data_IF_021732286825
#
_entry.id   IF_021732286825
#
_cell.length_a   1.000
_cell.length_b   1.000
_cell.length_c   1.000
_cell.angle_alpha   90.00
_cell.angle_beta   90.00
_cell.angle_gamma   90.00
#
_symmetry.space_group_name_H-M   'P 1'
#
loop_
_entity.id
_entity.type
_entity.pdbx_description
1 polymer ?
#
# COMPACT_ATOMS: atom_id res chain seq x y z
N UNK A 1 -42.30 -3.36 60.27
CA UNK A 1 -42.76 -3.35 58.81
C UNK A 1 -42.50 -2.23 58.14
N UNK A 2 -41.17 -1.99 57.82
CA UNK A 2 -41.15 -0.94 56.31
C UNK A 2 -39.47 -0.78 56.57
N UNK A 3 -38.75 -1.51 55.80
CA UNK A 3 -37.17 -1.13 55.39
C UNK A 3 -36.96 -0.16 54.12
N UNK A 4 -36.60 0.86 54.75
CA UNK A 4 -36.05 1.43 53.48
C UNK A 4 -34.58 1.21 52.79
N UNK A 5 -34.78 0.96 52.01
CA UNK A 5 -33.67 0.57 51.04
C UNK A 5 -32.99 1.63 49.85
N UNK A 6 -31.91 2.42 50.30
CA UNK A 6 -31.31 3.24 49.60
C UNK A 6 -30.70 3.19 47.79
N UNK A 7 -31.24 3.36 46.80
CA UNK A 7 -30.52 2.65 45.63
C UNK A 7 -29.58 3.77 45.13
N UNK A 8 -28.13 3.55 44.95
CA UNK A 8 -27.13 4.17 44.68
C UNK A 8 -27.31 4.50 43.29
N UNK A 9 -27.75 5.87 42.74
CA UNK A 9 -27.32 6.06 41.51
C UNK A 9 -25.80 6.08 40.50
N UNK A 10 -25.60 4.75 39.82
CA UNK A 10 -24.38 4.50 38.95
C UNK A 10 -24.52 5.52 37.95
N UNK A 11 -23.49 6.78 37.61
CA UNK A 11 -23.64 7.70 36.42
C UNK A 11 -22.85 6.48 35.42
N UNK A 12 -23.37 6.19 34.41
CA UNK A 12 -22.51 5.81 33.36
C UNK A 12 -22.55 6.64 32.40
N UNK A 13 -20.90 6.69 31.75
CA UNK A 13 -21.21 7.57 30.40
C UNK A 13 -21.55 7.22 29.07
N UNK A 14 -22.45 8.29 28.75
CA UNK A 14 -22.97 8.24 27.40
C UNK A 14 -22.08 7.69 25.86
N UNK A 15 -21.71 6.18 25.94
CA UNK A 15 -21.17 5.62 24.64
C UNK A 15 -22.11 6.12 23.10
N UNK A 16 -21.51 7.12 22.66
CA UNK A 16 -21.90 7.50 21.25
C UNK A 16 -21.50 5.96 20.36
N UNK A 17 -22.72 5.66 20.19
CA UNK A 17 -22.59 4.90 19.21
C UNK A 17 -23.54 4.96 18.21
N UNK A 18 -23.85 5.87 17.34
CA UNK A 18 -24.73 5.33 16.64
C UNK A 18 -24.72 6.45 15.21
N UNK A 19 -24.02 6.13 13.99
CA UNK A 19 -24.33 6.75 12.73
C UNK A 19 -23.20 6.28 11.59
N UNK A 20 -22.51 5.02 11.64
CA UNK A 20 -22.28 4.32 11.20
C UNK A 20 -22.73 2.84 9.99
N UNK A 21 -24.11 2.56 10.64
CA UNK A 21 -24.81 1.53 10.50
C UNK A 21 -25.63 1.86 9.93
N UNK A 22 -26.42 2.69 9.66
CA UNK A 22 -27.46 3.17 8.71
C UNK A 22 -27.46 3.50 7.41
N UNK A 23 -26.42 4.21 6.73
CA UNK A 23 -25.75 4.12 5.25
C UNK A 23 -25.23 2.71 4.55
N UNK A 24 -25.20 1.76 5.49
CA UNK A 24 -24.92 0.59 4.46
C UNK A 24 -25.81 0.05 4.35
N UNK A 25 -27.18 -0.53 4.88
CA UNK A 25 -28.33 -0.88 4.99
C UNK A 25 -29.38 -0.67 3.72
N UNK A 26 -29.17 0.51 3.26
CA UNK A 26 -29.91 0.90 2.14
C UNK A 26 -29.30 1.09 0.99
N UNK A 27 -28.25 0.32 0.84
CA UNK A 27 -27.22 0.11 -0.77
C UNK A 27 -27.21 -1.00 -1.70
N UNK A 28 -27.83 -1.48 -2.49
CA UNK A 28 -27.68 -2.60 -2.77
C UNK A 28 -26.60 -3.64 -2.78
N UNK A 29 -26.82 -4.62 -2.96
CA UNK A 29 -25.46 -5.75 -2.47
C UNK A 29 -24.23 -6.24 -2.83
N UNK A 30 -24.56 -5.03 -4.21
CA UNK A 30 -23.73 -5.17 -5.12
C UNK A 30 -22.65 -3.91 -5.21
N UNK A 31 -22.76 -3.15 -4.39
CA UNK A 31 -21.92 -2.06 -3.79
C UNK A 31 -21.78 -2.31 -2.84
N UNK A 32 -21.50 -3.02 -1.82
CA UNK A 32 -21.16 -3.21 -0.49
C UNK A 32 -19.53 -3.66 -1.26
N UNK A 33 -18.77 -2.26 -0.64
CA UNK A 33 -17.58 -1.94 -0.79
C UNK A 33 -17.02 -2.13 0.42
N UNK A 34 -15.54 -1.95 1.33
CA UNK A 34 -14.78 -1.42 2.17
C UNK A 34 -14.76 -0.04 1.78
N UNK A 35 -14.28 0.66 0.74
CA UNK A 35 -14.06 1.91 0.33
C UNK A 35 -15.46 2.48 0.09
N UNK A 36 -16.61 1.76 0.44
CA UNK A 36 -17.82 2.54 0.43
C UNK A 36 -18.25 2.44 1.62
N UNK A 37 -18.26 1.59 2.62
CA UNK A 37 -19.19 1.53 3.60
C UNK A 37 -18.07 1.63 5.07
N UNK A 38 -17.20 1.00 4.98
CA UNK A 38 -16.36 1.33 5.85
C UNK A 38 -15.30 2.69 5.97
N UNK A 39 -16.05 3.52 7.36
CA UNK A 39 -15.20 5.03 7.36
C UNK A 39 -14.27 5.01 7.96
N UNK A 40 -13.29 4.15 8.40
CA UNK A 40 -12.15 4.06 8.51
C UNK A 40 -10.93 3.91 7.21
N UNK A 41 -11.16 3.07 6.17
CA UNK A 41 -11.26 3.14 5.22
C UNK A 41 -11.41 3.88 4.14
N UNK A 42 -12.26 4.94 4.32
CA UNK A 42 -13.13 5.85 3.90
C UNK A 42 -11.93 7.25 3.68
N UNK A 43 -11.53 7.48 5.44
CA UNK A 43 -10.87 8.59 5.76
C UNK A 43 -9.61 8.21 5.08
N UNK A 44 -9.23 6.66 5.29
CA UNK A 44 -7.67 6.34 4.75
C UNK A 44 -7.65 6.38 3.04
N UNK A 45 -8.56 6.74 2.40
CA UNK A 45 -8.54 6.70 0.98
C UNK A 45 -8.72 8.50 0.82
N UNK A 46 -9.19 9.66 1.15
CA UNK A 46 -9.80 10.80 1.25
C UNK A 46 -7.93 11.09 1.51
N UNK A 47 -6.90 10.40 2.50
CA UNK A 47 -5.59 11.12 2.22
C UNK A 47 -4.76 10.36 1.22
N UNK A 48 -5.26 9.64 0.62
CA UNK A 48 -4.23 8.91 -0.11
C UNK A 48 -5.03 9.39 -1.92
N UNK A 49 -3.90 9.21 -2.45
CA UNK A 49 -3.53 9.27 -4.02
C UNK A 49 -4.01 7.63 -4.94
N UNK A 50 -4.92 7.86 -5.01
CA UNK A 50 -6.04 6.58 -5.08
C UNK A 50 -6.54 6.58 -6.75
N UNK A 51 -6.12 5.41 -7.29
CA UNK A 51 -6.68 4.95 -8.78
C UNK A 51 -7.61 3.65 -8.36
N UNK A 52 -8.94 4.01 -8.96
CA UNK A 52 -9.97 2.96 -8.56
C UNK A 52 -10.09 2.45 -10.66
N UNK A 53 -9.08 1.82 -10.92
CA UNK A 53 -9.73 1.20 -11.97
C UNK A 53 -10.71 0.51 -11.77
N UNK A 54 -12.04 0.39 -12.84
CA UNK A 54 -13.17 -0.76 -12.35
C UNK A 54 -12.80 -1.12 -14.09
N UNK A 55 -13.27 -2.13 -13.92
CA UNK A 55 -12.88 -3.88 -14.74
C UNK A 55 -14.40 -4.61 -15.30
N UNK A 56 -14.52 -4.95 -16.11
CA UNK A 56 -15.82 -5.58 -16.65
C UNK A 56 -16.40 -5.31 -17.75
N UNK A 57 -17.25 -6.36 -18.10
CA UNK A 57 -17.85 -6.28 -19.28
C UNK A 57 -19.17 -4.82 -19.11
N UNK A 58 -19.27 -4.28 -21.02
CA UNK A 58 -19.74 -3.49 -21.10
C UNK A 58 -21.88 -4.20 -20.72
N UNK A 59 -22.48 -2.99 -20.14
CA UNK A 59 -23.57 -3.03 -19.29
C UNK A 59 -23.69 -3.95 -17.73
N UNK A 60 -21.74 -4.04 -17.52
CA UNK A 60 -21.85 -4.85 -15.90
C UNK A 60 -21.74 -4.25 -14.70
N UNK A 61 -22.47 -2.87 -14.80
CA UNK A 61 -22.80 -1.59 -13.61
C UNK A 61 -21.18 -0.99 -13.25
N UNK A 62 -20.22 -0.82 -13.98
CA UNK A 62 -18.99 -0.04 -14.04
C UNK A 62 -19.57 1.40 -13.60
N UNK A 63 -20.23 2.27 -14.40
CA UNK A 63 -20.03 3.54 -14.44
C UNK A 63 -21.62 3.54 -13.56
N UNK A 64 -21.95 2.85 -12.77
CA UNK A 64 -23.23 2.75 -11.47
C UNK A 64 -22.45 2.91 -10.21
N UNK A 65 -20.78 1.74 -10.01
CA UNK A 65 -20.15 2.25 -9.23
C UNK A 65 -19.07 3.07 -9.17
N UNK A 66 -19.02 3.80 -10.20
CA UNK A 66 -18.04 4.55 -10.31
C UNK A 66 -18.75 5.72 -9.97
N UNK A 67 -20.12 6.52 -10.07
CA UNK A 67 -21.14 7.07 -9.59
C UNK A 67 -21.08 6.84 -8.03
N UNK A 68 -21.40 5.51 -7.24
CA UNK A 68 -21.20 4.96 -6.08
C UNK A 68 -19.65 5.51 -5.49
N UNK A 69 -18.82 5.34 -5.60
CA UNK A 69 -17.41 6.37 -5.76
C UNK A 69 -17.65 7.36 -5.53
N UNK A 70 -17.68 8.17 -6.46
CA UNK A 70 -17.71 9.85 -7.02
C UNK A 70 -19.00 10.26 -5.70
N UNK A 71 -20.10 10.13 -5.21
CA UNK A 71 -20.80 10.23 -4.25
C UNK A 71 -20.36 10.49 -2.84
N UNK A 72 -19.76 9.29 -2.80
CA UNK A 72 -18.96 8.53 -1.23
C UNK A 72 -17.67 9.87 -0.87
N UNK A 73 -17.16 9.98 -2.00
CA UNK A 73 -16.00 11.01 -1.74
C UNK A 73 -16.23 12.35 -2.63
N UNK A 74 -16.95 12.99 -3.10
CA UNK A 74 -17.43 14.06 -3.36
C UNK A 74 -16.41 14.62 -3.78
N UNK A 75 -15.90 15.79 -3.64
CA UNK A 75 -14.65 16.76 -4.33
C UNK A 75 -13.48 16.30 -3.79
N UNK A 76 -13.46 14.89 -3.49
CA UNK A 76 -12.02 14.35 -3.16
C UNK A 76 -11.67 13.37 -4.49
N UNK A 77 -12.87 13.37 -4.96
CA UNK A 77 -13.44 12.40 -6.23
C UNK A 77 -13.59 13.12 -7.70
N UNK A 78 -12.51 12.46 -8.92
CA UNK A 78 -12.94 12.92 -9.95
C UNK A 78 -12.93 11.29 -11.26
N UNK A 79 -14.23 11.18 -11.35
CA UNK A 79 -14.20 10.30 -12.41
C UNK A 79 -13.80 10.85 -13.82
N UNK A 80 -13.48 9.73 -14.50
CA UNK A 80 -12.59 9.75 -16.02
C UNK A 80 -13.48 8.17 -16.86
N UNK A 81 -14.70 8.31 -17.08
CA UNK A 81 -15.29 7.86 -17.99
C UNK A 81 -14.91 7.91 -19.51
N UNK A 82 -14.51 6.63 -20.17
CA UNK A 82 -13.74 7.03 -21.03
C UNK A 82 -14.88 6.88 -22.44
N UNK A 83 -16.23 6.58 -22.11
CA UNK A 83 -17.26 6.79 -22.94
C UNK A 83 -17.76 8.48 -23.25
N UNK A 84 -17.32 9.03 -22.30
CA UNK A 84 -17.44 10.40 -22.92
C UNK A 84 -16.78 11.06 -24.06
N UNK A 85 -15.66 10.73 -24.17
CA UNK A 85 -14.41 10.66 -25.22
C UNK A 85 -14.81 9.35 -26.07
N UNK A 86 -15.83 8.44 -26.89
CA UNK A 86 -16.52 7.94 -27.64
C UNK A 86 -15.76 6.83 -27.73
N UNK A 87 -15.00 6.09 -27.34
CA UNK A 87 -14.22 5.09 -27.84
C UNK A 87 -14.80 4.03 -27.25
N UNK A 88 -15.30 3.03 -28.12
CA UNK A 88 -15.93 1.84 -27.98
C UNK A 88 -15.52 0.95 -27.29
N UNK A 89 -15.50 -0.13 -26.65
CA UNK A 89 -14.97 -1.11 -26.42
C UNK A 89 -14.77 -2.23 -27.06
N UNK A 90 -13.88 -2.73 -27.79
CA UNK A 90 -13.77 -3.26 -28.79
C UNK A 90 -12.21 -4.19 -28.66
N UNK A 91 -11.78 -5.26 -29.09
CA UNK A 91 -10.97 -6.02 -29.10
C UNK A 91 -9.76 -5.07 -30.29
N UNK A 92 -8.85 -4.77 -30.22
CA UNK A 92 -8.26 -3.89 -30.93
C UNK A 92 -6.63 -4.95 -31.00
N UNK A 93 -5.79 -4.58 -31.99
CA UNK A 93 -4.82 -5.14 -32.48
C UNK A 93 -3.81 -3.79 -31.58
N UNK A 94 -3.84 -2.65 -31.76
CA UNK A 94 -3.47 -1.53 -31.13
C UNK A 94 -3.78 -0.62 -30.34
N UNK A 95 -4.04 0.08 -28.80
CA UNK A 95 -4.70 1.07 -28.52
C UNK A 95 -4.97 2.43 -29.61
N UNK A 96 -6.18 2.80 -29.63
CA UNK A 96 -6.25 4.14 -30.21
C UNK A 96 -6.57 5.31 -29.95
N UNK A 97 -5.66 5.75 -30.74
CA UNK A 97 -5.15 7.24 -30.54
C UNK A 97 -6.18 8.39 -29.48
N UNK A 98 -7.27 7.98 -29.78
CA UNK A 98 -8.08 8.56 -28.90
C UNK A 98 -8.05 8.80 -27.11
N UNK A 99 -7.05 7.69 -27.13
CA UNK A 99 -6.88 7.67 -25.11
C UNK A 99 -5.55 8.65 -25.13
N UNK A 100 -5.11 8.95 -25.97
CA UNK A 100 -4.16 10.58 -25.80
C UNK A 100 -5.06 11.46 -25.30
N UNK A 101 -6.15 11.95 -25.12
CA UNK A 101 -6.83 13.00 -24.71
C UNK A 101 -7.53 12.65 -22.74
N UNK A 102 -7.26 11.29 -22.76
CA UNK A 102 -7.93 10.78 -21.69
C UNK A 102 -7.28 10.81 -20.89
N UNK A 103 -5.21 10.23 -21.35
CA UNK A 103 -4.04 10.38 -20.85
C UNK A 103 -4.11 11.66 -20.26
N UNK A 104 -3.75 12.78 -21.25
CA UNK A 104 -3.89 14.18 -21.01
C UNK A 104 -4.49 14.69 -19.85
N UNK A 105 -5.99 14.23 -19.57
CA UNK A 105 -6.81 14.42 -18.53
C UNK A 105 -6.24 13.66 -17.61
N UNK A 106 -6.39 12.79 -17.08
CA UNK A 106 -5.83 11.91 -16.14
C UNK A 106 -4.22 12.21 -15.57
N UNK A 107 -3.61 12.75 -16.23
CA UNK A 107 -2.20 13.43 -16.00
C UNK A 107 -2.18 14.94 -15.35
N UNK A 108 -3.31 15.66 -15.86
CA UNK A 108 -3.72 16.90 -15.47
C UNK A 108 -4.25 16.56 -13.39
N UNK A 109 -5.40 15.85 -13.74
CA UNK A 109 -5.81 15.63 -12.61
C UNK A 109 -4.62 14.76 -11.20
N UNK A 110 -3.92 14.16 -11.64
CA UNK A 110 -2.70 13.76 -10.80
C UNK A 110 -1.68 14.92 -10.72
N UNK A 111 -1.06 15.61 -11.56
CA UNK A 111 -0.37 16.87 -11.48
C UNK A 111 -1.18 17.59 -10.06
N UNK A 112 -2.85 18.49 -10.44
CA UNK A 112 -3.64 18.72 -9.10
C UNK A 112 -3.32 17.85 -7.61
N UNK A 113 -3.33 16.44 -7.88
CA UNK A 113 -2.73 15.61 -6.49
C UNK A 113 -4.34 15.62 -5.71
N UNK A 114 -5.47 14.95 -6.98
CA UNK A 114 -6.83 14.80 -6.84
C UNK A 114 -6.72 13.39 -5.93
N UNK A 115 -7.24 13.04 -5.08
CA UNK A 115 -7.11 12.09 -4.12
C UNK A 115 -7.58 10.40 -4.90
N UNK A 116 -8.62 10.78 -4.95
CA UNK A 116 -9.31 9.43 -5.85
C UNK A 116 -9.49 9.76 -7.45
N UNK A 117 -9.24 9.25 -8.01
CA UNK A 117 -9.42 9.15 -9.64
C UNK A 117 -9.98 7.99 -9.50
N UNK A 118 -11.00 7.88 -10.44
CA UNK A 118 -11.86 6.78 -10.87
C UNK A 118 -12.08 6.14 -12.18
N UNK A 119 -11.17 5.47 -12.98
CA UNK A 119 -11.05 5.30 -14.11
C UNK A 119 -12.37 4.45 -14.50
N UNK A 120 -13.76 4.72 -15.09
CA UNK A 120 -14.64 3.82 -15.73
C UNK A 120 -14.28 3.68 -17.31
N UNK A 121 -13.51 2.39 -17.65
CA UNK A 121 -13.51 1.98 -18.70
C UNK A 121 -13.53 0.53 -18.49
N UNK A 122 -13.81 -0.21 -19.90
CA UNK A 122 -13.73 -2.48 -19.57
C UNK A 122 -12.60 -2.44 -19.24
N UNK A 123 -11.19 -1.88 -19.48
CA UNK A 123 -10.21 -2.58 -19.11
C UNK A 123 -9.54 -3.85 -19.55
N UNK A 124 -10.39 -4.22 -20.71
CA UNK A 124 -9.98 -5.66 -21.35
C UNK A 124 -8.78 -5.88 -22.14
N UNK A 125 -7.96 -4.76 -22.07
CA UNK A 125 -6.52 -5.04 -22.89
C UNK A 125 -5.58 -4.57 -22.16
N UNK A 126 -4.51 -5.54 -21.84
CA UNK A 126 -3.58 -5.89 -21.01
C UNK A 126 -2.56 -4.16 -20.98
N UNK A 127 -2.32 -3.97 -22.20
CA UNK A 127 -1.28 -3.01 -22.76
C UNK A 127 -1.77 -1.69 -22.25
N UNK A 128 -3.22 -1.24 -21.90
CA UNK A 128 -3.90 -0.25 -21.64
C UNK A 128 -3.86 -0.45 -20.00
N UNK A 129 -3.83 -1.19 -19.27
CA UNK A 129 -3.84 -1.24 -18.05
C UNK A 129 -1.97 -0.92 -17.67
N UNK A 130 -0.97 -1.63 -18.76
CA UNK A 130 0.69 -1.11 -18.40
C UNK A 130 0.92 0.53 -18.44
N UNK A 131 0.24 0.85 -19.51
CA UNK A 131 0.20 2.53 -19.45
C UNK A 131 -0.53 3.22 -18.44
N UNK A 132 -1.64 2.92 -17.65
CA UNK A 132 -2.32 3.02 -16.44
C UNK A 132 -1.58 2.81 -15.29
N UNK A 133 -1.08 1.64 -14.95
CA UNK A 133 0.19 1.31 -14.03
C UNK A 133 1.38 2.48 -14.14
N UNK A 134 1.99 2.67 -15.08
CA UNK A 134 3.37 3.78 -15.45
C UNK A 134 2.85 5.14 -15.17
N UNK A 135 1.48 5.44 -15.39
CA UNK A 135 1.08 6.60 -14.97
C UNK A 135 0.57 7.06 -13.65
N UNK A 136 0.26 5.63 -12.85
CA UNK A 136 -0.31 5.70 -11.18
C UNK A 136 1.64 5.37 -10.66
N UNK A 137 2.26 5.30 -11.31
CA UNK A 137 3.59 4.67 -10.63
C UNK A 137 4.41 6.53 -10.54
N UNK A 138 4.30 7.06 -11.91
CA UNK A 138 5.00 8.28 -11.89
C UNK A 138 4.48 9.11 -11.16
N UNK A 139 2.80 9.53 -10.96
CA UNK A 139 2.18 10.01 -10.18
C UNK A 139 2.30 9.72 -8.45
N UNK A 140 2.33 8.74 -7.85
CA UNK A 140 2.89 7.69 -6.55
C UNK A 140 1.30 7.91 -6.25
N UNK A 141 0.68 6.94 -7.01
CA UNK A 141 -0.98 7.18 -7.25
C UNK A 141 -0.93 4.75 -6.75
N UNK A 142 -1.77 4.93 -5.85
CA UNK A 142 -1.92 3.43 -5.42
C UNK A 142 -3.14 2.77 -6.71
N UNK A 143 -2.89 1.67 -7.20
CA UNK A 143 -4.20 0.97 -8.01
C UNK A 143 -4.95 0.62 -6.74
N UNK A 144 -5.94 0.72 -7.22
CA UNK A 144 -7.15 -0.53 -6.96
C UNK A 144 -8.49 -1.23 -7.80
N UNK A 145 -8.41 -2.18 -7.96
CA UNK A 145 -9.70 -2.92 -9.08
C UNK A 145 -10.33 -2.94 -8.08
N UNK A 146 -11.42 -2.82 -9.02
CA UNK A 146 -12.87 -2.56 -8.27
C UNK A 146 -13.89 -3.33 -9.66
N UNK A 147 -14.17 -4.59 -9.39
CA UNK A 147 -14.62 -4.76 -10.39
C UNK A 147 -16.84 -4.91 -9.70
N UNK A 148 -17.77 -4.75 -10.91
CA UNK A 148 -19.34 -4.85 -10.21
C UNK A 148 -19.34 -5.79 -9.74
N UNK A 149 -20.26 -6.12 -8.80
CA UNK A 149 -20.74 -7.60 -8.04
C UNK A 149 -22.18 -7.57 -8.41
N UNK A 150 -22.73 -7.09 -9.44
CA UNK A 150 -23.92 -7.56 -9.87
C UNK A 150 -23.71 -8.94 -10.67
N UNK A 151 -24.54 -9.53 -10.45
CA UNK A 151 -25.16 -11.10 -10.88
C UNK A 151 -25.28 -11.36 -12.00
N UNK A 152 -25.42 -10.20 -12.91
CA UNK A 152 -25.12 -10.64 -14.26
C UNK A 152 -23.87 -9.76 -15.40
N UNK A 153 -22.68 -9.60 -14.41
CA UNK A 153 -21.65 -8.81 -14.74
C UNK A 153 -20.99 -9.83 -15.64
N UNK A 154 -21.05 -11.28 -15.49
CA UNK A 154 -20.82 -11.83 -17.06
C UNK A 154 -21.49 -12.43 -17.67
N UNK A 155 -22.96 -12.11 -17.89
CA UNK A 155 -23.53 -12.96 -18.35
C UNK A 155 -23.87 -12.30 -19.74
N UNK A 156 -23.14 -12.80 -20.97
CA UNK A 156 -23.33 -11.56 -22.19
C UNK A 156 -25.10 -11.49 -23.21
N UNK A 157 -25.56 -12.47 -22.40
CA UNK A 157 -26.82 -12.46 -23.55
C UNK A 157 -27.99 -11.39 -22.71
N UNK A 158 -27.51 -11.29 -21.27
CA UNK A 158 -27.98 -9.96 -20.50
C UNK A 158 -27.56 -8.86 -20.88
N UNK A 159 -26.08 -8.42 -20.55
CA UNK A 159 -25.44 -7.69 -21.07
C UNK A 159 -25.92 -7.04 -22.30
N UNK A 160 -25.84 -7.53 -23.39
CA UNK A 160 -26.44 -7.53 -24.90
C UNK A 160 -27.41 -6.02 -24.91
N UNK A 161 -27.93 -6.64 -23.93
CA UNK A 161 -29.32 -4.95 -23.98
C UNK A 161 -29.12 -4.39 -23.06
N UNK A 162 -28.30 -4.79 -22.23
CA UNK A 162 -28.00 -3.15 -20.69
C UNK A 162 -26.40 -2.38 -21.74
N UNK A 163 -25.84 -2.91 -22.74
CA UNK A 163 -24.62 -2.02 -22.99
C UNK A 163 -24.86 -0.73 -24.03
N UNK A 164 -24.92 0.47 -23.67
CA UNK A 164 -24.66 1.20 -24.63
C UNK A 164 -24.48 1.26 -25.96
N UNK A 165 -23.34 0.60 -26.33
CA UNK A 165 -22.96 0.58 -27.47
C UNK A 165 -23.17 -0.83 -28.25
N UNK A 166 -24.21 -1.15 -27.75
CA UNK A 166 -25.26 -1.95 -28.94
C UNK A 166 -23.99 -3.52 -29.46
N UNK A 167 -23.78 -3.55 -28.12
CA UNK A 167 -22.24 -4.86 -29.00
C UNK A 167 -23.36 -5.77 -28.88
N UNK A 168 -23.01 -7.06 -29.91
CA UNK A 168 -23.26 -8.23 -29.49
C UNK A 168 -23.22 -9.41 -28.54
N UNK A 169 -23.68 -10.41 -28.31
CA UNK A 169 -23.14 -11.05 -27.40
C UNK A 169 -21.73 -11.70 -28.43
N UNK A 170 -21.35 -12.14 -29.11
CA UNK A 170 -20.45 -12.49 -29.55
C UNK A 170 -19.01 -11.30 -29.32
N UNK A 171 -18.96 -10.25 -29.48
CA UNK A 171 -18.42 -9.40 -29.53
C UNK A 171 -18.17 -9.48 -27.71
N UNK A 172 -19.72 -9.25 -26.64
CA UNK A 172 -19.15 -9.12 -25.28
C UNK A 172 -18.75 -10.45 -24.74
N UNK A 173 -18.45 -11.88 -25.57
CA UNK A 173 -17.59 -13.50 -25.45
C UNK A 173 -16.35 -13.43 -25.74
N UNK A 174 -16.04 -12.55 -26.63
CA UNK A 174 -14.89 -12.48 -27.13
C UNK A 174 -13.97 -11.42 -25.89
N UNK A 175 -14.48 -10.18 -25.50
CA UNK A 175 -13.93 -10.01 -24.32
C UNK A 175 -13.15 -10.55 -22.95
N UNK A 176 -14.51 -11.41 -22.45
CA UNK A 176 -14.99 -12.25 -21.55
C UNK A 176 -13.40 -12.36 -20.76
N UNK A 177 -12.65 -13.26 -21.47
CA UNK A 177 -11.70 -14.08 -21.25
C UNK A 177 -10.62 -13.48 -20.65
N UNK A 178 -10.34 -11.94 -21.21
CA UNK A 178 -9.50 -11.07 -20.82
C UNK A 178 -9.44 -10.94 -19.41
N UNK A 179 -10.92 -10.34 -18.41
CA UNK A 179 -11.70 -9.95 -17.92
C UNK A 179 -11.88 -11.03 -16.67
N UNK A 180 -11.87 -12.33 -16.70
CA UNK A 180 -12.02 -13.23 -16.07
C UNK A 180 -10.88 -13.37 -15.68
N UNK A 181 -9.36 -13.54 -16.13
CA UNK A 181 -8.55 -13.68 -16.27
C UNK A 181 -7.74 -12.64 -15.09
N UNK A 182 -7.04 -13.75 -13.68
CA UNK A 182 -7.21 -12.34 -12.38
C UNK A 182 -5.87 -11.93 -13.04
N UNK A 183 -5.89 -10.49 -12.59
CA UNK A 183 -4.51 -9.46 -12.39
C UNK A 183 -3.89 -9.36 -11.45
N UNK A 184 -2.81 -10.21 -11.17
CA UNK A 184 -2.10 -10.94 -10.19
C UNK A 184 -1.28 -9.29 -10.34
N UNK A 185 -0.63 -8.78 -9.02
CA UNK A 185 0.21 -7.40 -8.72
C UNK A 185 1.79 -7.90 -8.93
N UNK A 186 2.52 -6.88 -8.88
CA UNK A 186 4.31 -7.95 -8.46
C UNK A 186 4.03 -8.10 -7.47
N UNK A 187 3.75 -7.24 -6.33
CA UNK A 187 3.34 -7.76 -4.87
C UNK A 187 2.22 -6.96 -4.39
N UNK A 188 1.15 -7.73 -3.25
CA UNK A 188 0.24 -7.17 -2.23
C UNK A 188 0.97 -7.06 -1.16
N UNK A 189 0.04 -5.74 -0.64
CA UNK A 189 0.50 -5.15 0.98
C UNK A 189 0.21 -3.83 1.41
N UNK A 190 0.26 -3.42 2.13
CA UNK A 190 -0.74 -2.25 2.91
C UNK A 190 -0.01 -1.40 2.33
N UNK A 191 -0.47 -0.41 1.89
CA UNK A 191 0.27 1.12 1.13
C UNK A 191 -0.31 2.22 1.87
N UNK A 192 0.62 2.86 2.41
CA UNK A 192 0.58 3.79 3.96
C UNK A 192 -0.75 5.33 2.90
N UNK A 193 -1.20 5.82 3.70
CA UNK A 193 -1.60 7.14 3.49
C UNK A 193 -0.62 8.14 2.90
N UNK A 194 -0.72 9.39 2.69
CA UNK A 194 0.29 10.49 2.30
C UNK A 194 0.74 10.86 3.47
N UNK A 195 -0.26 11.18 4.83
CA UNK A 195 -0.18 11.48 6.02
C UNK A 195 0.55 10.36 6.59
N UNK A 196 0.14 9.20 6.93
CA UNK A 196 1.10 8.31 7.59
C UNK A 196 2.44 7.79 7.02
N UNK A 197 2.45 8.24 5.68
CA UNK A 197 3.99 7.99 5.22
C UNK A 197 4.92 9.29 5.61
N UNK A 198 4.50 10.37 5.44
CA UNK A 198 5.15 11.35 5.82
C UNK A 198 5.89 11.52 7.54
N UNK A 199 4.59 10.95 8.35
CA UNK A 199 4.65 10.73 9.53
C UNK A 199 6.21 9.68 9.96
N UNK A 200 5.60 8.68 9.28
CA UNK A 200 7.03 7.68 9.57
C UNK A 200 8.69 8.12 8.54
N UNK A 201 8.13 8.45 7.77
CA UNK A 201 9.40 9.14 7.25
C UNK A 201 9.98 10.30 8.15
N UNK A 202 9.41 11.08 8.65
CA UNK A 202 9.83 12.34 9.62
C UNK A 202 10.29 11.27 10.88
N UNK A 203 9.66 10.39 11.25
CA UNK A 203 10.12 9.48 12.71
C UNK A 203 11.70 8.85 12.04
N UNK A 204 11.76 8.10 10.79
CA UNK A 204 13.11 7.51 10.26
C UNK A 204 14.21 8.67 10.50
N UNK A 205 13.82 10.03 9.69
CA UNK A 205 15.00 10.89 9.68
C UNK A 205 15.56 11.66 10.90
N UNK A 206 14.80 11.72 11.71
CA UNK A 206 14.94 11.95 13.15
C UNK A 206 16.01 10.62 14.27
N UNK A 207 15.34 9.86 13.58
CA UNK A 207 16.44 7.91 14.64
C UNK A 207 17.54 8.22 13.60
N UNK A 208 17.26 8.36 11.99
CA UNK A 208 19.08 8.39 11.79
C UNK A 208 20.07 9.47 12.41
N UNK A 209 19.30 10.84 12.12
CA UNK A 209 19.96 12.02 12.53
C UNK A 209 20.61 11.95 14.00
N UNK A 210 19.33 11.79 15.06
CA UNK A 210 20.27 11.38 16.04
C UNK A 210 20.92 10.23 16.24
N UNK A 211 21.15 9.14 15.95
CA UNK A 211 21.75 7.66 15.78
C UNK A 211 23.06 8.32 15.31
N UNK A 212 23.14 9.05 13.88
CA UNK A 212 24.35 9.43 13.43
C UNK A 212 25.53 10.00 14.72
N UNK A 213 24.61 10.82 15.49
CA UNK A 213 25.22 11.67 16.41
C UNK A 213 26.01 11.68 17.48
N UNK A 214 25.64 10.39 17.66
CA UNK A 214 26.12 9.35 19.20
C UNK A 214 27.46 8.98 18.85
N UNK A 215 28.08 9.21 20.17
CA UNK A 215 29.60 9.09 20.23
C UNK A 215 29.74 7.26 19.87
N UNK A 216 28.88 6.37 20.63
CA UNK A 216 28.52 4.99 20.99
C UNK A 216 28.79 4.32 19.51
N UNK A 217 27.37 5.30 18.73
CA UNK A 217 27.28 4.48 16.87
C UNK A 217 28.96 4.99 16.45
N UNK A 218 29.53 6.00 16.62
CA UNK A 218 30.94 6.34 16.34
C UNK A 218 31.86 5.76 16.47
N UNK A 219 31.79 4.74 17.22
CA UNK A 219 32.66 3.80 17.80
C UNK A 219 32.52 2.91 17.21
N UNK A 220 31.52 2.35 16.68
CA UNK A 220 31.28 1.10 15.82
C UNK A 220 30.49 1.14 14.59
N UNK A 221 31.14 2.77 13.99
CA UNK A 221 30.95 2.72 12.70
C UNK A 221 31.75 2.13 11.42
N UNK A 222 32.83 1.58 12.29
CA UNK A 222 33.90 0.61 11.40
C UNK A 222 33.25 -0.48 10.18
N UNK A 223 31.87 -0.48 10.91
CA UNK A 223 31.74 -2.26 9.97
C UNK A 223 30.87 -1.33 8.61
N UNK A 224 30.63 -0.22 8.40
CA UNK A 224 30.08 0.29 7.30
C UNK A 224 31.12 0.18 6.12
N UNK A 225 30.77 -0.21 5.14
CA UNK A 225 31.66 -0.09 3.71
C UNK A 225 32.70 1.09 3.92
N UNK A 226 32.17 2.32 3.70
CA UNK A 226 33.14 3.50 3.95
C UNK A 226 33.82 3.98 5.07
N UNK A 227 32.98 3.52 5.86
CA UNK A 227 34.53 3.18 7.15
C UNK A 227 35.59 2.36 6.97
N UNK A 228 35.13 1.13 6.79
CA UNK A 228 36.26 0.04 6.44
C UNK A 228 37.06 0.80 4.87
N UNK A 229 36.55 1.51 3.71
CA UNK A 229 37.34 1.62 3.20
C UNK A 229 38.44 3.18 3.54
N UNK A 230 37.94 4.16 4.66
CA UNK A 230 38.42 5.25 4.99
C UNK A 230 38.13 5.29 6.60
N UNK A 231 38.37 4.84 7.34
CA UNK A 231 38.74 4.74 8.81
C UNK A 231 38.10 6.28 9.18
N UNK A 232 38.41 7.38 8.79
CA UNK A 232 38.12 8.86 8.80
C UNK A 232 37.40 9.30 8.71
N UNK A 233 36.77 8.84 7.18
CA UNK A 233 35.28 9.53 7.08
C UNK A 233 34.33 8.90 8.18
N UNK A 234 33.71 10.38 8.23
CA UNK A 234 32.32 9.91 9.58
C UNK A 234 31.01 9.78 8.14
N UNK A 235 30.26 8.82 8.64
CA UNK A 235 29.06 8.06 7.82
C UNK A 235 27.95 9.45 8.25
N UNK A 236 27.59 9.90 7.10
CA UNK A 236 26.46 10.56 7.23
C UNK A 236 25.26 9.54 7.20
N UNK A 237 24.46 8.47 7.81
CA UNK A 237 23.71 7.95 7.30
C UNK A 237 22.54 8.38 6.30
N UNK A 238 21.75 9.36 7.11
CA UNK A 238 21.24 9.93 5.96
C UNK A 238 21.15 9.62 4.52
N UNK A 239 22.94 10.22 4.09
CA UNK A 239 23.26 10.01 2.65
C UNK A 239 23.79 8.58 2.35
N UNK A 240 23.42 7.55 3.24
CA UNK A 240 24.23 6.58 3.52
C UNK A 240 22.99 5.59 2.85
N UNK A 241 21.68 6.24 3.35
CA UNK A 241 20.66 4.86 2.67
C UNK A 241 19.81 6.01 1.71
N UNK A 242 20.46 6.37 0.36
CA UNK A 242 19.93 7.07 -0.33
C UNK A 242 18.69 6.44 -1.11
N UNK A 243 18.58 4.94 -1.22
CA UNK A 243 17.48 4.45 -2.26
C UNK A 243 16.33 4.00 -0.92
N UNK A 244 15.13 4.06 -1.76
CA UNK A 244 13.90 3.87 -1.01
C UNK A 244 12.88 2.54 -2.23
N UNK A 245 11.58 2.01 -2.04
CA UNK A 245 11.06 1.44 -2.81
C UNK A 245 10.22 2.54 -3.48
N UNK A 246 9.57 2.47 -4.78
CA UNK A 246 9.13 3.31 -5.57
C UNK A 246 7.47 3.87 -4.68
N UNK A 247 6.99 4.70 -4.69
CA UNK A 247 6.21 4.92 -4.80
C UNK A 247 5.91 4.83 -3.29
N UNK A 248 4.45 4.57 -2.50
CA UNK A 248 4.43 5.13 -1.34
C UNK A 248 4.80 4.47 -0.36
N UNK A 249 5.10 4.42 1.04
CA UNK A 249 5.57 3.79 2.25
C UNK A 249 4.60 2.79 1.86
N UNK A 250 5.26 1.20 2.43
CA UNK A 250 4.23 -0.18 2.11
C UNK A 250 4.95 -0.76 3.10
N UNK A 251 4.09 -2.25 3.70
CA UNK A 251 4.49 -3.20 4.54
C UNK A 251 3.91 -3.89 3.45
N UNK A 252 5.29 -5.14 2.70
CA UNK A 252 4.96 -5.92 1.58
C UNK A 252 4.47 -7.34 2.12
N UNK A 253 3.49 -7.84 1.84
CA UNK A 253 2.68 -9.36 2.50
C UNK A 253 3.49 -10.56 1.29
N UNK A 254 2.68 -10.78 0.40
CA UNK A 254 3.29 -11.33 -0.64
C UNK A 254 3.80 -11.21 -2.40
N UNK A 255 4.99 -11.27 -1.88
CA UNK A 255 5.38 -11.11 -4.01
C UNK A 255 5.17 -12.09 -5.04
N UNK A 256 4.72 -11.83 -5.82
CA UNK A 256 4.04 -12.47 -6.44
C UNK A 256 4.12 -12.56 -8.37
N UNK A 257 5.37 -11.39 -8.49
CA UNK A 257 5.32 -11.26 -9.73
C UNK A 257 5.17 -11.40 -10.94
N UNK A 258 3.71 -10.89 -10.71
CA UNK A 258 2.55 -11.02 -11.82
C UNK A 258 1.65 -12.18 -11.68
N UNK A 259 2.18 -13.17 -10.96
CA UNK A 259 1.94 -14.67 -10.69
C UNK A 259 2.56 -15.21 -11.09
N UNK A 260 4.09 -15.40 -11.60
CA UNK A 260 5.22 -16.04 -11.52
C UNK A 260 5.62 -16.19 -10.87
N UNK A 261 5.47 -15.89 -9.11
CA UNK A 261 6.21 -16.66 -8.28
C UNK A 261 5.64 -17.40 -7.36
N UNK A 262 6.06 -18.90 -6.90
CA UNK A 262 5.28 -19.73 -6.16
C UNK A 262 4.29 -19.31 -4.84
N UNK A 263 3.26 -20.10 -4.83
CA UNK A 263 2.12 -19.63 -4.09
C UNK A 263 1.16 -18.08 -4.24
N UNK A 264 2.01 -17.73 -5.94
CA UNK A 264 0.82 -15.96 -5.98
C UNK A 264 -0.71 -16.16 -6.50
N UNK A 265 -1.29 -17.46 -6.50
CA UNK A 265 -2.56 -17.52 -7.38
C UNK A 265 -3.10 -17.88 -6.00
N UNK A 266 -2.63 -19.03 -5.32
CA UNK A 266 -3.29 -19.34 -4.41
C UNK A 266 -3.56 -18.37 -3.05
N UNK A 267 -2.34 -17.52 -2.66
CA UNK A 267 -2.48 -16.43 -1.77
C UNK A 267 -3.47 -15.28 -2.62
N UNK A 268 -3.45 -15.34 -4.06
CA UNK A 268 -4.69 -14.21 -4.21
C UNK A 268 -6.15 -14.95 -3.83
N UNK A 269 -6.50 -16.30 -4.13
CA UNK A 269 -7.63 -16.90 -4.39
C UNK A 269 -7.74 -17.10 -2.70
N UNK A 270 -6.78 -16.43 -1.86
CA UNK A 270 -7.66 -17.14 0.17
C UNK A 270 -8.97 -15.59 -0.06
N UNK A 271 -10.14 -15.91 0.76
CA UNK A 271 -11.43 -15.11 1.24
C UNK A 271 -10.97 -14.12 1.99
N UNK A 272 -9.78 -14.11 2.95
CA UNK A 272 -9.46 -12.78 3.85
C UNK A 272 -8.63 -12.14 2.51
N UNK A 273 -8.08 -12.75 1.91
CA UNK A 273 -7.52 -11.38 0.90
C UNK A 273 -8.41 -11.03 -0.29
N UNK A 274 -9.00 -11.70 -0.42
CA UNK A 274 -10.21 -11.23 -1.83
C UNK A 274 -11.07 -10.18 -0.60
N UNK A 275 -11.47 -10.29 0.31
CA UNK A 275 -12.72 -9.53 1.39
C UNK A 275 -11.51 -8.78 1.81
N UNK A 276 -10.69 -8.56 1.79
CA UNK A 276 -9.82 -7.14 2.80
C UNK A 276 -8.92 -6.41 1.45
N UNK A 277 -9.45 -7.00 0.02
CA UNK A 277 -8.68 -5.80 -1.10
C UNK A 277 -9.22 -4.21 -1.21
N UNK A 278 -8.73 -3.42 -1.11
CA UNK A 278 -9.00 -1.56 -0.92
C UNK A 278 -9.44 -1.48 0.54
N UNK A 279 -9.65 -2.68 1.47
CA UNK A 279 -9.66 -2.20 2.85
C UNK A 279 -8.83 -1.56 3.83
N UNK A 280 -8.91 -0.58 4.36
CA UNK A 280 -7.99 -0.06 5.09
C UNK A 280 -7.83 -0.48 6.51
N UNK A 281 -6.63 -0.23 7.10
CA UNK A 281 -6.14 -0.55 7.98
C UNK A 281 -5.27 0.24 9.09
N UNK A 282 -4.85 -0.24 10.12
CA UNK A 282 -4.06 0.68 10.82
C UNK A 282 -2.55 -0.15 11.58
N UNK A 283 -1.73 0.28 10.89
CA UNK A 283 -0.10 -0.58 11.34
C UNK A 283 0.54 -0.01 12.60
N UNK A 284 0.61 -0.93 13.10
CA UNK A 284 1.56 -0.45 14.74
C UNK A 284 2.81 -0.40 14.75
N UNK A 285 3.68 0.73 14.37
CA UNK A 285 5.24 0.72 14.18
C UNK A 285 5.81 0.36 15.66
N UNK A 286 6.62 -0.48 15.88
CA UNK A 286 7.21 -0.75 17.41
C UNK A 286 8.31 -0.05 17.45
N UNK A 287 8.99 -0.51 16.16
CA UNK A 287 10.22 -0.39 16.42
C UNK A 287 10.72 0.30 15.24
N UNK A 288 11.98 1.23 15.30
CA UNK A 288 13.10 1.74 14.38
C UNK A 288 14.16 0.77 14.22
N UNK A 289 14.79 0.43 12.96
CA UNK A 289 16.11 0.12 12.75
C UNK A 289 17.21 0.23 11.82
N UNK A 290 18.42 -0.36 11.80
CA UNK A 290 19.16 -0.07 11.07
C UNK A 290 20.20 -1.34 11.21
N UNK A 291 20.26 -1.94 9.90
CA UNK A 291 21.75 -2.52 10.11
C UNK A 291 22.79 -1.54 9.05
N UNK A 292 23.89 -2.24 8.19
CA UNK A 292 25.05 -1.85 7.58
C UNK A 292 24.01 -1.90 6.68
N UNK A 293 23.11 -2.52 5.80
CA UNK A 293 22.16 -2.34 4.46
C UNK A 293 21.25 -1.52 3.91
N UNK A 294 20.61 -1.91 5.36
CA UNK A 294 19.04 -1.03 5.34
C UNK A 294 18.29 -0.44 6.78
N UNK A 295 17.35 0.78 6.57
CA UNK A 295 16.65 1.14 7.26
C UNK A 295 15.12 0.79 7.35
N UNK A 296 14.78 0.21 8.13
CA UNK A 296 13.34 -0.30 8.51
C UNK A 296 12.59 -0.23 9.72
N UNK A 297 11.36 -0.29 9.43
CA UNK A 297 10.59 0.04 11.02
C UNK A 297 9.48 -1.19 10.95
N UNK A 298 9.65 -1.97 12.10
CA UNK A 298 8.92 -3.28 12.54
C UNK A 298 7.52 -2.50 13.17
N UNK A 299 7.01 -3.82 12.43
CA UNK A 299 5.46 -3.74 12.39
C UNK A 299 4.74 -4.96 13.62
N UNK A 300 4.15 -4.58 14.44
CA UNK A 300 3.15 -5.54 15.55
C UNK A 300 1.83 -6.01 14.76
N UNK A 301 1.52 -7.03 13.83
CA UNK A 301 0.87 -7.43 13.25
C UNK A 301 -0.48 -7.66 14.00
N UNK A 302 -1.57 -7.14 14.18
CA UNK A 302 -2.50 -7.86 14.63
C UNK A 302 -3.34 -9.25 14.67
N UNK A 303 -4.16 -9.95 14.74
CA UNK A 303 -4.49 -11.10 14.60
C UNK A 303 -5.18 -11.00 13.16
N UNK A 304 -6.10 -9.93 13.00
CA UNK A 304 -6.97 -10.03 11.43
C UNK A 304 -5.47 -9.37 10.51
N UNK A 305 -4.62 -8.85 10.70
CA UNK A 305 -3.68 -8.92 9.94
C UNK A 305 -2.63 -10.02 9.45
N UNK A 306 -2.50 -10.90 10.51
CA UNK A 306 -2.07 -12.14 10.67
C UNK A 306 -2.74 -13.05 9.49
N UNK A 307 -4.08 -12.71 9.27
CA UNK A 307 -4.62 -13.77 8.00
C UNK A 307 -4.28 -13.49 6.83
N UNK A 308 -4.12 -12.02 6.46
CA UNK A 308 -3.05 -11.49 5.34
C UNK A 308 -1.83 -12.01 5.25
N UNK A 309 -0.87 -12.79 6.21
CA UNK A 309 0.26 -13.07 5.99
C UNK A 309 0.97 -13.94 5.26
N UNK A 310 1.60 -14.35 4.48
CA UNK A 310 1.77 -15.72 3.81
C UNK A 310 2.33 -16.47 5.13
N UNK A 311 2.22 -17.70 5.22
CA UNK A 311 2.36 -18.87 5.57
C UNK A 311 3.89 -18.83 5.59
N UNK A 312 4.56 -18.55 4.51
CA UNK A 312 5.89 -19.16 4.05
C UNK A 312 6.94 -17.87 3.93
N UNK A 313 6.39 -16.51 4.40
CA UNK A 313 6.78 -15.45 4.66
C UNK A 313 8.15 -15.13 5.54
N UNK A 314 8.09 -15.56 6.88
CA UNK A 314 8.96 -15.31 7.85
C UNK A 314 10.13 -16.73 7.68
N UNK A 315 9.86 -18.03 6.55
CA UNK A 315 10.92 -19.33 6.66
C UNK A 315 11.93 -18.87 5.83
N UNK A 316 13.19 -18.56 5.83
CA UNK A 316 14.07 -18.26 4.87
C UNK A 316 14.55 -19.70 5.07
N UNK A 317 14.65 -20.26 5.70
CA UNK A 317 15.18 -21.72 5.54
C UNK A 317 14.30 -23.03 6.30
N UNK A 318 14.48 -24.12 5.71
CA UNK A 318 13.27 -25.07 6.60
C UNK A 318 13.14 -24.90 7.82
N UNK A 319 14.56 -24.94 8.63
CA UNK A 319 14.35 -25.30 9.78
C UNK A 319 13.93 -23.86 10.40
N UNK A 320 14.08 -22.83 10.54
CA UNK A 320 13.37 -21.65 11.30
C UNK A 320 12.19 -21.77 11.67
N UNK A 321 11.61 -21.13 12.92
CA UNK A 321 10.44 -21.57 13.71
C UNK A 321 10.48 -20.16 14.84
N UNK A 322 10.46 -19.12 13.54
CA UNK A 322 9.81 -17.94 14.33
C UNK A 322 8.61 -17.88 14.19
N UNK A 323 7.96 -16.87 14.80
CA UNK A 323 6.76 -16.35 15.16
C UNK A 323 6.13 -15.87 13.77
N UNK A 324 4.79 -15.97 13.57
CA UNK A 324 3.93 -15.84 12.63
C UNK A 324 4.06 -13.83 12.71
N UNK A 325 4.08 -13.44 11.29
CA UNK A 325 4.79 -11.76 11.41
C UNK A 325 5.79 -11.68 11.77
N UNK A 326 6.89 -12.02 11.66
CA UNK A 326 8.11 -11.53 12.28
C UNK A 326 8.78 -10.54 11.25
N UNK A 327 8.76 -11.46 10.11
CA UNK A 327 9.40 -10.46 8.59
C UNK A 327 8.83 -9.18 8.57
N UNK A 328 7.26 -8.86 9.17
CA UNK A 328 6.07 -7.73 8.76
C UNK A 328 7.41 -6.25 9.50
N UNK A 329 7.44 -5.35 7.80
CA UNK A 329 8.47 -4.18 8.01
C UNK A 329 7.60 -3.25 7.41
N UNK A 330 8.33 -2.06 6.97
CA UNK A 330 8.24 -1.06 6.18
C UNK A 330 10.09 -1.14 5.82
N UNK A 331 10.14 -0.52 4.92
CA UNK A 331 11.68 -0.30 4.40
C UNK A 331 11.74 1.35 4.14
N UNK A 332 12.92 2.00 5.09
CA UNK A 332 12.57 3.75 4.91
C UNK A 332 13.94 3.97 4.08
N UNK A 333 14.70 3.35 4.11
CA UNK A 333 15.60 3.62 3.09
C UNK A 333 16.69 1.95 3.18
N UNK A 334 17.78 2.45 1.98
CA UNK A 334 18.77 1.24 1.55
C UNK A 334 19.89 1.78 1.21
N UNK A 335 21.48 0.92 1.25
CA UNK A 335 22.39 1.42 0.80
C UNK A 335 22.25 1.16 -0.50
N UNK A 336 23.72 2.07 -1.52
CA UNK A 336 23.69 1.96 -2.53
C UNK A 336 23.74 -0.03 -2.94
N UNK A 337 23.31 -0.35 -4.09
CA UNK A 337 22.81 -1.56 -4.38
C UNK A 337 22.54 -2.67 -3.90
N UNK A 338 21.60 -2.00 -2.82
CA UNK A 338 21.35 -2.79 -1.86
C UNK A 338 19.32 -3.05 -2.16
N UNK A 339 18.87 -4.18 -2.46
CA UNK A 339 17.17 -3.91 -3.03
C UNK A 339 16.83 -4.33 -1.32
N UNK A 340 15.66 -3.67 -1.30
CA UNK A 340 14.35 -3.49 -0.45
C UNK A 340 13.93 -4.54 0.00
N UNK A 341 14.06 -5.92 -0.57
CA UNK A 341 13.82 -7.20 0.10
C UNK A 341 14.50 -7.81 1.43
N UNK A 342 15.90 -7.01 1.14
CA UNK A 342 16.53 -7.54 2.28
C UNK A 342 16.65 -6.73 3.90
N UNK A 343 15.12 -5.59 3.77
CA UNK A 343 14.85 -4.94 5.08
C UNK A 343 14.03 -6.01 5.95
N UNK A 344 13.41 -6.89 5.33
CA UNK A 344 12.91 -7.93 6.06
C UNK A 344 14.35 -9.35 6.37
N UNK A 345 15.06 -9.60 5.60
CA UNK A 345 16.05 -10.51 6.12
C UNK A 345 16.54 -10.07 7.61
N UNK A 346 16.62 -8.69 7.29
CA UNK A 346 17.79 -7.84 7.98
C UNK A 346 16.98 -8.06 9.55
N UNK A 347 15.53 -7.74 9.23
CA UNK A 347 14.61 -8.12 10.85
C UNK A 347 14.35 -9.02 10.84
N UNK A 348 14.65 -10.61 10.50
CA UNK A 348 14.14 -11.75 11.08
C UNK A 348 15.58 -11.92 11.59
N UNK A 349 16.81 -11.38 11.43
CA UNK A 349 18.12 -11.34 11.91
C UNK A 349 18.51 -10.99 13.96
N UNK A 350 17.30 -9.73 13.69
CA UNK A 350 17.06 -9.43 15.02
C UNK A 350 16.90 -10.54 15.88
N UNK A 351 15.38 -10.72 15.19
CA UNK A 351 14.35 -11.66 15.78
C UNK A 351 14.73 -13.58 16.40
N UNK A 352 15.93 -13.44 15.44
CA UNK A 352 16.52 -14.55 15.39
C UNK A 352 17.70 -14.24 16.77
N UNK A 353 18.24 -13.59 17.03
CA UNK A 353 19.13 -13.17 17.85
C UNK A 353 18.31 -12.61 19.32
N UNK A 354 16.99 -12.20 19.07
CA UNK A 354 16.45 -11.98 20.46
C UNK A 354 15.55 -13.65 20.95
N UNK A 355 15.30 -14.62 20.16
CA UNK A 355 15.31 -15.60 20.46
C UNK A 355 16.08 -16.54 21.27
N UNK A 356 17.47 -16.07 20.78
CA UNK A 356 18.65 -17.20 21.31
C UNK A 356 18.65 -16.29 22.56
N UNK A 357 18.26 -15.27 23.33
CA UNK A 357 18.26 -14.79 24.63
C UNK A 357 19.53 -13.48 24.15
N UNK A 358 19.41 -13.21 23.38
CA UNK A 358 20.34 -11.52 23.09
C UNK A 358 19.23 -10.63 22.74
N UNK A 359 19.23 -9.75 23.73
CA UNK A 359 18.18 -8.84 23.30
C UNK A 359 18.97 -7.61 23.31
N UNK A 360 20.41 -7.32 23.31
CA UNK A 360 20.59 -6.04 22.71
C UNK A 360 21.34 -5.58 24.05
N UNK A 361 22.55 -4.82 23.64
CA UNK A 361 22.77 -3.82 24.90
C UNK A 361 22.66 -2.28 25.04
N UNK A 362 21.40 -2.21 25.83
CA UNK A 362 20.85 -1.20 25.86
C UNK A 362 21.60 0.42 25.95
N UNK A 363 22.37 1.16 24.68
CA UNK A 363 23.48 2.06 24.92
C UNK A 363 22.95 3.62 24.94
N UNK A 364 21.34 3.95 24.95
CA UNK A 364 20.92 4.72 26.04
C UNK A 364 19.64 5.11 25.57
N UNK A 365 19.16 5.94 25.51
CA UNK A 365 17.63 6.67 25.24
C UNK A 365 17.59 7.74 23.91
N UNK A 366 17.18 7.65 23.09
CA UNK A 366 16.84 8.58 21.76
C UNK A 366 15.47 8.91 21.16
N UNK A 367 14.90 9.63 21.10
CA UNK A 367 13.40 9.71 20.07
C UNK A 367 12.19 9.44 20.76
N UNK A 368 12.57 9.26 22.11
CA UNK A 368 11.36 8.87 22.99
C UNK A 368 11.33 7.51 23.25
N UNK A 369 12.25 6.45 22.79
CA UNK A 369 12.90 4.77 22.99
C UNK A 369 13.90 4.69 23.50
N UNK A 370 13.98 3.37 23.48
CA UNK A 370 15.80 3.17 23.68
C UNK A 370 15.88 1.97 22.83
N UNK A 371 17.37 2.92 22.64
CA UNK A 371 18.90 2.21 21.98
C UNK A 371 19.27 1.15 22.37
N UNK A 372 19.29 0.04 21.37
CA UNK A 372 19.38 -1.36 21.50
C UNK A 372 20.64 -1.31 20.82
N UNK A 373 22.10 -2.09 20.80
CA UNK A 373 23.18 -2.71 20.20
C UNK A 373 22.97 -3.53 19.77
N UNK A 374 23.15 -4.43 18.75
CA UNK A 374 23.56 -5.92 18.50
C UNK A 374 24.67 -6.58 18.09
N UNK A 375 25.57 -5.70 17.99
CA UNK A 375 26.76 -5.97 17.04
C UNK A 375 26.39 -5.90 15.48
N UNK A 376 27.98 -5.95 14.89
CA UNK A 376 28.07 -5.88 13.53
C UNK A 376 27.13 -4.58 13.28
N UNK A 377 27.09 -3.71 13.51
CA UNK A 377 26.21 -2.76 13.21
C UNK A 377 25.17 -2.48 13.25
N UNK A 378 24.26 -3.51 13.73
CA UNK A 378 22.81 -3.83 14.12
C UNK A 378 22.71 -2.80 15.06
N UNK A 379 21.41 -1.89 15.10
CA UNK A 379 20.86 -1.17 16.03
C UNK A 379 19.37 -0.86 15.57
N UNK A 380 19.05 -1.30 16.94
CA UNK A 380 17.27 -1.16 17.02
C UNK A 380 16.49 0.00 18.15
N UNK A 381 16.05 1.03 17.62
CA UNK A 381 15.24 2.00 18.78
C UNK A 381 13.79 1.05 19.10
N UNK A 382 13.50 1.13 20.03
CA UNK A 382 12.12 0.48 20.48
C UNK A 382 12.13 1.53 20.99
N UNK A 383 10.22 1.65 20.31
CA UNK A 383 9.50 2.91 20.70
C UNK A 383 8.80 2.73 21.89
N UNK A 384 8.82 3.45 23.21
CA UNK A 384 8.01 3.88 24.23
C UNK A 384 6.65 4.05 23.90
N UNK A 385 6.31 4.75 22.77
CA UNK A 385 5.38 4.62 22.03
C UNK A 385 4.86 4.12 20.85
N UNK A 386 4.51 3.66 20.20
CA UNK A 386 3.84 3.04 19.07
C UNK A 386 3.46 3.86 18.64
N UNK A 387 3.58 4.45 16.44
CA UNK A 387 3.59 4.89 15.82
C UNK A 387 2.51 3.96 15.37
N UNK A 388 1.50 4.89 15.22
CA UNK A 388 0.23 4.51 14.17
C UNK A 388 0.27 4.79 12.77
N UNK A 389 0.57 4.12 12.08
CA UNK A 389 0.18 4.62 10.76
C UNK A 389 -1.17 3.85 10.08
N UNK A 390 -1.59 4.78 9.17
CA UNK A 390 -3.00 4.13 7.99
C UNK A 390 -2.49 3.74 6.84
N UNK A 391 -3.05 2.80 6.40
CA UNK A 391 -2.71 1.99 5.09
C UNK A 391 -3.82 1.55 4.51
N UNK A 392 -3.60 1.45 3.36
CA UNK A 392 -4.62 0.04 2.67
C UNK A 392 -4.18 -0.70 1.95
N UNK A 393 -4.89 -2.27 1.95
CA UNK A 393 -4.23 -3.09 1.51
C UNK A 393 -5.10 -3.44 -0.48
N UNK A 394 -3.79 -3.95 -1.07
CA UNK A 394 -3.68 -3.52 -2.32
C UNK A 394 -2.80 -4.35 -2.99
N UNK A 395 -2.35 -4.24 -4.39
CA UNK A 395 -1.46 -4.93 -4.72
C UNK A 395 -0.55 -3.30 -5.91
N UNK A 396 0.39 -3.44 -5.68
CA UNK A 396 1.58 -2.54 -6.09
C UNK A 396 1.60 -3.21 -7.84
N UNK A 397 1.35 -2.96 -8.88
CA UNK A 397 1.33 -3.02 -10.66
C UNK A 397 2.51 -2.43 -11.22
N UNK A 398 3.19 -1.32 -10.48
CA UNK A 398 4.35 -1.36 -11.31
C UNK A 398 5.68 -1.72 -11.40
N UNK A 399 6.82 -1.47 -12.84
CA UNK A 399 7.84 -2.16 -12.64
C UNK A 399 8.68 -2.35 -11.42
N UNK A 400 8.42 -1.65 -10.64
CA UNK A 400 9.17 -1.79 -9.04
C UNK A 400 10.77 -1.14 -8.40
N UNK A 401 11.30 -0.48 -9.60
CA UNK A 401 12.32 0.64 -9.58
C UNK A 401 12.73 0.90 -8.62
N UNK A 402 13.76 1.20 -7.66
CA UNK A 402 14.03 2.09 -6.36
C UNK A 402 13.79 3.10 -6.83
N UNK A 403 13.65 4.02 -5.74
CA UNK A 403 13.70 5.54 -6.22
C UNK A 403 14.89 6.27 -5.36
N UNK A 404 15.54 7.51 -5.70
CA UNK A 404 16.39 8.45 -4.37
C UNK A 404 15.09 8.51 -2.87
N UNK A 405 16.19 8.74 -1.67
CA UNK A 405 15.07 9.57 -1.03
C UNK A 405 15.15 10.77 -1.56
N UNK A 406 14.44 11.63 -1.16
CA UNK A 406 14.40 13.17 -1.36
C UNK A 406 14.88 13.81 0.00
N UNK A 407 16.18 14.07 -0.59
CA UNK A 407 16.93 14.80 0.51
C UNK A 407 17.83 15.90 -0.78
N UNK A 408 16.98 17.29 -1.20
CA UNK A 408 17.23 18.29 -1.30
C UNK A 408 16.38 19.38 -1.79
N UNK A 409 16.07 20.12 -0.16
CA UNK A 409 15.84 21.40 -0.43
C UNK A 409 16.94 22.10 -1.50
N UNK A 410 17.08 22.20 -2.60
CA UNK A 410 17.41 23.25 -3.90
C UNK A 410 16.17 23.58 -4.11
N UNK A 411 15.54 25.25 -3.70
CA UNK A 411 14.69 26.54 -4.25
C UNK A 411 15.30 26.13 -5.89
N UNK A 412 14.58 25.43 -6.69
CA UNK A 412 14.42 25.63 -8.22
C UNK A 412 14.76 25.02 -9.46
N UNK A 413 15.15 23.95 -8.66
CA UNK A 413 15.00 22.13 -9.71
C UNK A 413 13.41 22.45 -10.97
N UNK A 414 13.24 22.52 -11.42
CA UNK A 414 11.64 22.53 -12.74
C UNK A 414 11.83 21.26 -12.72
N UNK A 415 10.35 20.90 -12.53
CA UNK A 415 10.29 19.54 -13.08
C UNK A 415 10.83 18.86 -14.29
N UNK A 416 12.01 17.71 -14.55
CA UNK A 416 12.38 17.39 -15.12
C UNK A 416 11.53 16.96 -16.68
N UNK A 417 11.08 17.08 -17.80
CA UNK A 417 10.21 17.32 -19.10
C UNK A 417 9.79 15.63 -19.12
N UNK A 418 8.69 15.41 -19.72
CA UNK A 418 7.80 14.47 -19.90
C UNK A 418 8.74 14.31 -21.46
N UNK A 419 9.02 12.41 -21.28
CA UNK A 419 8.63 11.67 -22.64
C UNK A 419 7.84 10.72 -22.37
N UNK A 420 6.74 10.37 -23.06
CA UNK A 420 5.99 9.75 -23.44
C UNK A 420 6.53 8.81 -24.31
N UNK A 421 7.13 7.58 -24.25
CA UNK A 421 7.47 6.86 -25.54
C UNK A 421 6.91 5.90 -25.58
#
# INVERSE_FOLDING_TARGET
NRGFSKKSHTFLPKIFRKMSTQSAKERPESLHFPFLDDEDTISTLKESKTFFILRGLPGSGKSTLAQAIHDRYKDACKVISVDHYKITPLIRSSIPEEYSKVDEDLVDYCKREVSVIVLDDTHHERERLDQLFDIADKYRYKVIFAEPKTPWRLDCPQLKDKNQWKLSVEELKKMKPSLEKEFLPMYFGWFLSKRSSEILRKAGQAFLDELGSLKAFKKESKYFPSAIEDPKIKIDLTSYFVKRPPGVLHCTTKYTEFGKAAGAEEYAQQEAVKASYGKGFTLSISALFITTKTVGARIELSEQQLLLWPGDADKILPTDNLPRGSRAHITLGCANGVEAVQTGLDLLEFVKLEKAGNKGEQVGEIGGGKLLYFDNGMWMLVLSKKIDVRAIFSGYYGKGKLVPTQSTNKRGAAFSSCTII
#
